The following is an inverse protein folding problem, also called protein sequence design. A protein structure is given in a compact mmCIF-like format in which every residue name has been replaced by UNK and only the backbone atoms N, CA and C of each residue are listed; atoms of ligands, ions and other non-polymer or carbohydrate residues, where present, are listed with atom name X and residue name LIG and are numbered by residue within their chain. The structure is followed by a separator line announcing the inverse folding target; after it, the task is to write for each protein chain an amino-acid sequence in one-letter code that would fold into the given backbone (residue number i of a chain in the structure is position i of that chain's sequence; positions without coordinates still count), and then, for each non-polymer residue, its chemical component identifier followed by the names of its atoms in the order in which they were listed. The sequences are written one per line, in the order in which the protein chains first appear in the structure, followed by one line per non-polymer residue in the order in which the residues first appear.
data_IF_626686749816
#
_entry.id   IF_626686749816
#
_cell.length_a   1.000
_cell.length_b   1.000
_cell.length_c   1.000
_cell.angle_alpha   90.00
_cell.angle_beta   90.00
_cell.angle_gamma   90.00
#
_symmetry.space_group_name_H-M   'P 1'
#
loop_
_entity.id
_entity.type
_entity.pdbx_description
1 polymer ?
#
# COMPACT_ATOMS: atom_id res chain seq x y z
N UNK A 1 -8.68 -19.33 18.16
CA UNK A 1 -9.10 -17.99 18.29
C UNK A 1 -7.47 -16.92 17.87
N UNK A 2 -7.77 -16.38 16.82
CA UNK A 2 -7.13 -15.48 16.20
C UNK A 2 -6.11 -14.35 17.19
N UNK A 3 -4.91 -14.49 18.09
CA UNK A 3 -4.47 -14.01 18.94
C UNK A 3 -3.62 -12.58 18.81
N UNK A 4 -3.44 -12.66 17.23
CA UNK A 4 -2.52 -11.92 16.71
C UNK A 4 -2.92 -10.53 16.79
N UNK A 5 -1.86 -9.24 17.01
CA UNK A 5 -2.87 -7.74 16.48
C UNK A 5 -1.96 -7.32 15.03
N UNK A 6 -3.20 -6.88 14.30
CA UNK A 6 -2.47 -6.52 12.74
C UNK A 6 -3.00 -5.22 12.76
N UNK A 7 -2.28 -4.51 12.34
CA UNK A 7 -1.97 -2.87 12.11
C UNK A 7 -2.02 -2.91 10.48
N UNK A 8 -3.43 -2.03 10.53
CA UNK A 8 -3.79 -1.19 8.80
C UNK A 8 -3.19 0.18 9.13
N UNK A 9 -2.18 0.60 7.87
CA UNK A 9 -1.80 2.14 7.79
C UNK A 9 -2.39 2.13 6.21
N UNK A 10 -3.28 3.07 6.65
CA UNK A 10 -4.45 3.74 5.68
C UNK A 10 -4.54 5.43 5.70
N UNK A 11 -5.46 6.04 5.07
CA UNK A 11 -5.35 7.36 4.88
C UNK A 11 -4.36 7.93 3.28
N UNK A 12 -4.07 6.91 2.55
CA UNK A 12 -3.40 7.56 1.58
C UNK A 12 -4.53 7.00 -0.23
N UNK A 13 -5.73 7.01 0.48
CA UNK A 13 -7.24 6.71 -0.15
C UNK A 13 -7.89 6.83 0.73
N UNK A 14 -8.97 6.95 1.04
CA UNK A 14 -10.28 6.78 1.80
C UNK A 14 -10.80 5.09 1.61
N UNK A 15 -11.27 5.50 0.55
CA UNK A 15 -11.77 4.69 0.01
C UNK A 15 -10.63 3.58 -0.35
N UNK A 16 -9.91 3.82 -0.57
CA UNK A 16 -8.75 2.53 -0.89
C UNK A 16 -8.88 1.30 0.36
N UNK A 17 -8.47 2.19 1.76
CA UNK A 17 -8.81 1.61 2.69
C UNK A 17 -9.97 1.30 3.12
N UNK A 18 -11.22 1.53 2.99
CA UNK A 18 -12.39 1.63 3.63
C UNK A 18 -12.39 -0.22 2.48
N UNK A 19 -12.42 -0.37 1.26
CA UNK A 19 -12.28 -1.21 0.66
C UNK A 19 -11.77 -2.47 1.43
N UNK A 20 -10.24 -2.27 0.81
CA UNK A 20 -9.08 -3.26 1.70
C UNK A 20 -10.03 -3.77 3.17
N UNK A 21 -10.45 -3.55 3.88
CA UNK A 21 -10.63 -3.30 5.01
C UNK A 21 -12.11 -4.12 5.47
N UNK A 22 -12.98 -3.99 3.81
CA UNK A 22 -14.34 -4.58 3.94
C UNK A 22 -13.76 -6.22 3.19
N UNK A 23 -12.88 -5.91 2.40
CA UNK A 23 -12.25 -7.41 1.96
C UNK A 23 -11.83 -8.19 3.22
N UNK A 24 -11.03 -7.36 4.11
CA UNK A 24 -10.46 -8.37 4.87
C UNK A 24 -11.30 -8.65 6.00
N UNK A 25 -12.33 -8.19 6.30
CA UNK A 25 -13.59 -8.79 6.88
C UNK A 25 -13.89 -9.91 6.14
N UNK A 26 -14.05 -10.06 4.98
CA UNK A 26 -15.15 -11.12 3.89
C UNK A 26 -14.30 -12.34 4.31
N UNK A 27 -12.66 -12.61 3.97
CA UNK A 27 -11.77 -13.38 4.21
C UNK A 27 -11.37 -14.25 5.38
N UNK A 28 -12.20 -12.98 6.16
CA UNK A 28 -12.05 -13.79 7.87
C UNK A 28 -13.17 -13.98 8.00
N UNK A 29 -14.66 -14.15 7.23
CA UNK A 29 -15.61 -14.47 7.47
C UNK A 29 -16.06 -16.37 8.01
N UNK A 30 -16.15 -15.63 9.43
CA UNK A 30 -17.01 -17.01 10.31
C UNK A 30 -18.32 -17.04 11.02
N UNK A 31 -18.54 -17.96 11.92
CA UNK A 31 -20.01 -17.95 12.35
C UNK A 31 -19.62 -17.36 13.71
N UNK A 32 -18.26 -16.85 14.02
CA UNK A 32 -18.02 -16.23 15.27
C UNK A 32 -17.18 -14.51 15.09
N UNK A 33 -17.71 -13.88 15.05
CA UNK A 33 -17.03 -12.58 15.32
C UNK A 33 -15.43 -12.54 16.38
N UNK A 34 -15.01 -13.82 16.91
CA UNK A 34 -14.42 -13.81 17.95
C UNK A 34 -12.89 -14.37 16.85
N UNK A 35 -13.35 -15.08 15.79
CA UNK A 35 -12.25 -15.55 14.69
C UNK A 35 -11.80 -14.31 14.17
N UNK A 36 -12.13 -13.16 14.36
CA UNK A 36 -11.11 -12.38 13.95
C UNK A 36 -10.21 -11.43 14.19
N UNK A 37 -8.96 -11.32 13.31
CA UNK A 37 -7.89 -10.90 14.06
C UNK A 37 -8.22 -9.49 14.61
N UNK A 38 -7.94 -9.06 15.63
CA UNK A 38 -7.54 -8.09 16.59
C UNK A 38 -7.15 -7.00 15.50
N UNK A 39 -7.98 -5.79 14.39
CA UNK A 39 -7.29 -4.84 13.82
C UNK A 39 -7.06 -3.46 14.48
N UNK A 40 -5.84 -3.13 14.53
CA UNK A 40 -5.54 -1.49 14.95
C UNK A 40 -5.26 -0.93 13.66
N UNK A 41 -5.83 0.54 13.40
CA UNK A 41 -6.04 1.08 12.05
C UNK A 41 -5.88 2.23 12.79
N UNK A 42 -4.59 2.59 11.54
CA UNK A 42 -4.00 4.37 11.34
C UNK A 42 -4.73 5.18 10.02
N UNK A 43 -5.31 5.79 9.95
CA UNK A 43 -6.34 6.69 8.77
C UNK A 43 -5.58 8.02 8.58
N UNK A 44 -4.34 8.19 8.45
CA UNK A 44 -3.54 9.39 8.92
C UNK A 44 -4.05 10.51 7.36
N UNK A 45 -4.90 10.81 6.88
CA UNK A 45 -5.43 11.93 5.82
C UNK A 45 -4.59 12.98 5.86
N UNK A 46 -3.51 13.20 6.85
CA UNK A 46 -3.04 14.59 6.88
C UNK A 46 -1.71 14.30 6.13
N UNK A 47 -1.55 13.00 5.49
CA UNK A 47 -0.39 12.99 4.91
C UNK A 47 -0.13 13.07 3.60
N UNK A 48 0.95 13.94 2.87
CA UNK A 48 1.39 14.57 1.74
C UNK A 48 0.97 13.31 0.55
N UNK A 49 1.08 14.33 -0.82
CA UNK A 49 0.79 13.15 -1.61
C UNK A 49 2.12 12.63 -2.01
N UNK A 50 2.16 11.20 -2.10
CA UNK A 50 2.96 10.34 -2.18
C UNK A 50 3.64 10.40 -3.69
N UNK A 51 2.61 10.74 -4.98
CA UNK A 51 3.04 11.55 -6.42
C UNK A 51 3.99 12.52 -5.96
N UNK A 52 3.59 13.83 -5.89
CA UNK A 52 4.32 14.56 -5.49
C UNK A 52 5.52 14.53 -4.63
N UNK A 53 5.94 13.63 -3.87
CA UNK A 53 7.01 13.48 -3.30
C UNK A 53 7.97 12.43 -3.97
N UNK A 54 7.37 11.97 -5.00
CA UNK A 54 8.12 10.93 -5.88
C UNK A 54 8.18 11.56 -6.93
N UNK A 55 7.36 13.00 -7.92
CA UNK A 55 8.01 13.63 -9.02
C UNK A 55 8.57 14.84 -8.77
N UNK A 56 8.46 15.21 -7.62
CA UNK A 56 9.25 16.86 -7.41
C UNK A 56 9.51 17.23 -6.46
N UNK A 57 10.17 16.02 -5.44
CA UNK A 57 10.74 16.19 -3.81
C UNK A 57 9.54 16.95 -3.29
N UNK A 58 8.46 17.25 -3.50
CA UNK A 58 7.97 18.13 -2.37
C UNK A 58 7.46 17.26 -1.03
N UNK A 59 7.57 17.46 -0.06
CA UNK A 59 7.52 16.72 1.24
C UNK A 59 7.61 15.22 1.47
N UNK A 60 8.99 15.34 0.74
CA UNK A 60 9.21 13.68 0.93
C UNK A 60 9.94 13.46 2.33
N UNK A 61 10.52 14.20 3.00
CA UNK A 61 10.92 13.48 3.95
C UNK A 61 9.79 13.66 4.97
N UNK A 62 8.62 14.62 4.87
CA UNK A 62 7.24 14.54 5.74
C UNK A 62 6.52 13.29 5.22
N UNK A 63 6.59 13.02 4.42
CA UNK A 63 5.90 11.64 3.91
C UNK A 63 6.49 10.46 4.51
N UNK A 64 7.90 10.18 4.95
CA UNK A 64 8.75 9.24 5.41
C UNK A 64 8.45 9.39 6.83
N UNK A 65 8.35 10.68 7.32
CA UNK A 65 8.26 10.43 8.73
C UNK A 65 6.79 10.32 9.31
N UNK A 66 5.82 10.79 8.21
CA UNK A 66 4.40 10.59 8.47
C UNK A 66 4.27 8.78 8.59
N UNK A 67 4.73 8.14 7.27
CA UNK A 67 4.85 6.57 7.68
C UNK A 67 5.53 6.32 8.76
N UNK A 68 6.82 6.45 8.70
CA UNK A 68 7.53 6.11 10.41
C UNK A 68 6.66 6.39 11.67
N UNK A 69 5.69 7.42 11.76
CA UNK A 69 5.34 7.79 13.01
C UNK A 69 3.89 6.41 13.09
N UNK A 70 3.53 6.82 12.19
CA UNK A 70 2.47 5.21 11.98
C UNK A 70 2.88 4.08 12.36
N UNK A 71 3.68 3.93 11.59
CA UNK A 71 4.41 2.53 11.93
C UNK A 71 5.22 2.57 13.73
N UNK A 72 5.46 3.44 14.34
CA UNK A 72 5.95 3.45 15.33
C UNK A 72 4.27 3.30 16.50
N UNK A 73 3.51 3.92 16.37
CA UNK A 73 2.23 3.33 16.67
C UNK A 73 1.68 2.41 16.93
N UNK A 74 2.14 1.29 15.75
CA UNK A 74 1.69 0.02 15.67
C UNK A 74 2.46 -0.36 16.09
N UNK A 75 3.83 -0.36 16.48
CA UNK A 75 4.82 -1.11 17.29
C UNK A 75 4.63 -0.77 18.65
N UNK A 76 4.29 0.38 18.93
CA UNK A 76 3.86 0.87 20.57
C UNK A 76 2.02 -0.15 21.04
N UNK A 77 1.42 -0.89 20.14
CA UNK A 77 0.57 -1.31 20.41
C UNK A 77 0.95 -2.72 19.92
N UNK A 78 2.05 -3.40 20.05
CA UNK A 78 1.97 -4.69 19.45
C UNK A 78 1.81 -5.76 18.80
N UNK A 79 1.53 -4.81 17.92
CA UNK A 79 1.17 -5.62 15.99
C UNK A 79 2.33 -6.41 15.97
N UNK A 80 2.00 -7.67 15.44
CA UNK A 80 2.12 -8.71 15.07
C UNK A 80 2.75 -8.16 13.14
N UNK A 81 2.04 -8.09 12.70
CA UNK A 81 2.17 -7.61 11.22
C UNK A 81 1.37 -6.03 10.74
N UNK A 82 2.47 -5.55 9.70
CA UNK A 82 1.77 -3.84 9.67
C UNK A 82 1.52 -3.99 8.03
N UNK A 83 0.48 -3.53 7.46
CA UNK A 83 -0.02 -3.74 6.74
C UNK A 83 -0.53 -1.63 5.61
N UNK A 84 0.64 -1.72 4.61
CA UNK A 84 0.23 -0.06 4.15
C UNK A 84 -0.82 -0.50 3.02
N UNK A 85 -1.66 0.39 2.97
CA UNK A 85 -2.85 0.07 2.12
C UNK A 85 -2.80 0.94 1.03
N UNK A 86 -1.25 0.99 0.33
CA UNK A 86 -0.86 1.71 -0.68
C UNK A 86 0.38 1.43 -1.52
N UNK A 87 0.00 0.86 -2.83
CA UNK A 87 1.42 0.54 -3.66
C UNK A 87 2.44 1.46 -3.32
N UNK A 88 2.40 3.05 -3.89
CA UNK A 88 2.93 4.04 -3.60
C UNK A 88 3.94 4.25 -2.55
N UNK A 89 3.30 4.02 -1.22
CA UNK A 89 4.41 4.39 -0.10
C UNK A 89 5.26 3.28 0.20
N UNK A 90 5.11 2.27 -0.38
CA UNK A 90 6.12 1.25 -0.35
C UNK A 90 7.37 1.45 -1.04
N UNK A 91 7.53 2.44 -1.66
CA UNK A 91 8.76 3.07 -2.35
C UNK A 91 9.48 3.81 -1.32
N UNK A 92 8.66 4.18 -0.25
CA UNK A 92 9.29 5.08 0.81
C UNK A 92 10.16 3.82 2.16
N UNK A 93 9.40 3.17 1.80
CA UNK A 93 10.28 1.92 2.87
C UNK A 93 11.69 1.62 3.16
N UNK A 94 12.35 2.13 2.42
CA UNK A 94 14.03 2.01 2.54
C UNK A 94 14.17 2.88 3.25
N UNK A 95 13.68 4.25 3.44
CA UNK A 95 14.07 5.26 4.10
C UNK A 95 13.81 5.36 5.38
N UNK A 96 12.57 4.77 5.38
CA UNK A 96 11.62 4.46 6.79
C UNK A 96 12.32 3.06 7.78
N UNK A 97 12.95 2.28 6.77
CA UNK A 97 14.05 1.05 7.76
C UNK A 97 15.48 1.89 8.24
N UNK A 98 15.70 3.16 7.89
CA UNK A 98 16.78 3.38 8.12
C UNK A 98 16.72 4.25 9.62
N UNK A 99 15.25 4.45 10.19
CA UNK A 99 14.57 5.53 11.02
C UNK A 99 14.50 3.97 11.75
N UNK A 100 13.41 3.28 11.61
CA UNK A 100 13.01 2.04 12.61
C UNK A 100 13.13 0.59 11.95
N UNK A 101 14.55 -0.11 12.13
CA UNK A 101 15.08 -0.94 11.51
C UNK A 101 14.08 -2.56 11.58
N UNK A 102 13.46 -2.49 12.41
CA UNK A 102 13.16 -3.61 13.19
C UNK A 102 11.67 -3.56 12.38
N UNK A 103 11.19 -2.64 11.93
CA UNK A 103 10.08 -2.59 10.79
C UNK A 103 9.66 -3.28 9.92
N UNK A 104 11.03 -3.44 9.53
CA UNK A 104 11.46 -4.88 8.50
C UNK A 104 10.25 -5.93 7.98
N UNK A 105 10.97 -6.24 9.69
CA UNK A 105 9.97 -7.80 9.93
C UNK A 105 8.59 -7.95 10.21
N UNK A 106 8.26 -6.70 10.32
CA UNK A 106 6.90 -6.33 10.42
C UNK A 106 5.54 -6.22 9.25
N UNK A 107 6.15 -5.18 8.67
CA UNK A 107 6.01 -5.09 7.14
C UNK A 107 5.36 -5.70 6.48
N UNK A 108 4.09 -6.02 6.69
CA UNK A 108 3.94 -7.03 5.00
C UNK A 108 3.91 -6.43 3.67
N UNK A 109 5.00 -6.77 2.81
CA UNK A 109 5.15 -5.69 1.59
C UNK A 109 4.21 -6.78 0.21
N UNK A 110 2.87 -6.00 0.04
CA UNK A 110 2.50 -6.19 -0.73
C UNK A 110 2.64 -6.38 -2.41
N UNK A 111 3.91 -5.76 -2.72
CA UNK A 111 4.77 -6.06 -3.88
C UNK A 111 5.39 -7.46 -4.02
N UNK A 112 5.83 -7.67 -3.09
CA UNK A 112 6.48 -9.12 -3.10
C UNK A 112 5.31 -9.92 -2.83
N UNK A 113 4.62 -9.73 -2.39
CA UNK A 113 3.52 -10.80 -2.47
C UNK A 113 2.54 -11.21 -3.69
N UNK A 114 2.12 -9.48 -4.32
CA UNK A 114 1.93 -9.71 -5.35
C UNK A 114 3.20 -10.70 -6.64
N UNK A 115 4.27 -10.35 -6.07
CA UNK A 115 5.53 -11.20 -7.28
C UNK A 115 5.23 -12.84 -7.15
N UNK A 116 5.24 -12.73 -5.59
CA UNK A 116 5.07 -14.69 -5.51
C UNK A 116 4.16 -15.19 -6.08
N UNK A 117 2.65 -14.28 -5.91
CA UNK A 117 1.29 -15.20 -6.72
C UNK A 117 1.31 -14.81 -7.98
N UNK A 118 2.06 -14.10 -8.48
CA UNK A 118 2.07 -13.73 -10.17
C UNK A 118 2.98 -15.02 -10.47
N UNK A 119 3.86 -15.36 -10.26
CA UNK A 119 4.98 -16.48 -10.82
C UNK A 119 4.42 -17.98 -10.10
N UNK A 120 3.42 -17.81 -9.06
CA UNK A 120 3.24 -19.15 -8.98
C UNK A 120 2.16 -19.47 -9.70
N UNK A 121 1.29 -18.48 -10.73
CA UNK A 121 0.42 -18.17 -12.03
C UNK A 121 1.22 -18.49 -13.02
N UNK A 122 2.19 -18.54 -12.92
CA UNK A 122 3.13 -18.60 -14.24
C UNK A 122 3.13 -17.47 -15.04
N UNK A 123 2.65 -16.15 -14.36
CA UNK A 123 2.59 -14.94 -15.19
C UNK A 123 3.74 -14.40 -15.64
N UNK A 124 4.59 -14.08 -16.76
CA UNK A 124 5.69 -13.53 -17.44
C UNK A 124 5.85 -12.19 -17.40
N UNK A 125 4.30 -11.78 -17.59
CA UNK A 125 4.09 -10.26 -18.44
C UNK A 125 2.44 -9.50 -17.82
N UNK A 126 3.07 -8.24 -16.97
CA UNK A 126 1.96 -7.82 -16.52
C UNK A 126 1.51 -6.33 -17.04
N UNK A 127 0.52 -5.96 -17.29
CA UNK A 127 0.42 -4.36 -17.29
C UNK A 127 -0.19 -3.92 -15.73
N UNK A 128 1.01 -2.43 -15.48
CA UNK A 128 0.60 -2.24 -14.10
C UNK A 128 -0.04 -0.67 -14.30
N UNK A 129 -1.31 -1.02 -13.55
CA UNK A 129 -1.77 0.34 -13.39
C UNK A 129 -1.90 1.28 -12.14
N UNK A 130 -1.22 2.10 -11.56
CA UNK A 130 -0.88 2.50 -10.91
C UNK A 130 -0.74 4.26 -10.83
N UNK A 131 -0.36 4.94 -9.87
CA UNK A 131 -0.22 6.71 -9.43
C UNK A 131 1.30 6.90 -10.02
N UNK A 132 1.38 8.00 -10.68
CA UNK A 132 2.20 8.53 -11.75
C UNK A 132 3.36 8.34 -11.14
N UNK A 133 3.40 8.41 -9.73
CA UNK A 133 5.48 8.65 -9.30
C UNK A 133 5.35 7.10 -8.77
N UNK A 134 4.56 6.09 -8.81
CA UNK A 134 5.06 4.90 -8.71
C UNK A 134 5.89 3.95 -10.43
N UNK A 135 4.95 4.85 -11.36
CA UNK A 135 5.02 4.44 -12.52
C UNK A 135 6.51 5.08 -12.97
N UNK A 136 6.51 6.06 -13.00
CA UNK A 136 7.98 6.99 -13.38
C UNK A 136 9.30 6.54 -12.48
N UNK A 137 9.05 6.18 -11.19
CA UNK A 137 10.05 5.78 -10.02
C UNK A 137 10.50 3.74 -10.36
N UNK A 138 9.52 3.23 -11.56
CA UNK A 138 9.84 2.27 -11.62
C UNK A 138 9.64 1.26 -10.77
N UNK A 139 8.99 1.70 -9.58
CA UNK A 139 8.52 0.46 -8.07
C UNK A 139 8.22 -0.42 -8.56
N UNK A 140 7.07 -0.87 -9.61
CA UNK A 140 6.78 -2.20 -9.59
C UNK A 140 7.81 -3.04 -10.78
N UNK A 141 8.74 -1.99 -11.68
CA UNK A 141 9.10 -2.91 -12.71
C UNK A 141 10.60 -3.32 -11.83
N UNK A 142 11.42 -2.36 -10.87
CA UNK A 142 12.49 -3.10 -10.20
C UNK A 142 11.79 -4.18 -9.43
N UNK A 143 10.71 -4.11 -8.99
CA UNK A 143 10.59 -4.91 -7.57
C UNK A 143 10.28 -6.50 -7.86
N UNK A 144 9.11 -6.43 -9.08
CA UNK A 144 8.81 -7.70 -9.84
C UNK A 144 10.17 -8.29 -10.69
N UNK A 145 10.55 -7.62 -11.30
CA UNK A 145 12.15 -8.33 -11.98
C UNK A 145 12.74 -9.30 -11.15
N UNK A 146 12.60 -9.43 -10.24
CA UNK A 146 13.34 -10.78 -9.31
C UNK A 146 12.98 -11.91 -9.05
N UNK A 147 11.21 -11.45 -9.50
CA UNK A 147 10.11 -13.20 -9.74
C UNK A 147 10.36 -13.79 -11.34
N UNK A 148 11.05 -12.84 -12.22
CA UNK A 148 11.04 -12.81 -13.75
C UNK A 148 9.64 -12.36 -14.02
N UNK A 149 8.92 -11.24 -13.67
CA UNK A 149 7.94 -10.86 -14.17
C UNK A 149 8.24 -9.54 -15.47
N UNK A 150 7.68 -9.31 -16.36
CA UNK A 150 8.07 -8.37 -16.85
C UNK A 150 7.03 -7.26 -16.81
N UNK A 151 7.14 -6.18 -16.27
CA UNK A 151 5.91 -5.03 -16.59
C UNK A 151 5.73 -3.89 -17.73
N UNK A 152 4.58 -4.06 -18.20
CA UNK A 152 4.37 -2.95 -19.01
C UNK A 152 3.57 -1.76 -18.94
N UNK A 153 3.95 -0.81 -19.14
CA UNK A 153 3.37 0.47 -18.22
C UNK A 153 2.04 0.93 -19.81
N UNK A 154 0.98 1.65 -18.69
CA UNK A 154 -0.19 1.88 -20.21
C UNK A 154 0.83 2.70 -21.20
N UNK A 155 0.24 3.20 -22.38
CA UNK A 155 0.49 4.41 -23.13
C UNK A 155 0.46 5.88 -22.59
N UNK A 156 0.75 6.74 -23.08
CA UNK A 156 0.28 7.93 -22.71
C UNK A 156 -0.80 9.10 -22.98
N UNK A 157 -1.79 7.82 -23.88
CA UNK A 157 -2.89 8.37 -23.92
C UNK A 157 -4.34 7.82 -23.02
N UNK A 158 -3.99 6.61 -22.38
CA UNK A 158 -4.44 5.54 -21.62
C UNK A 158 -4.15 6.14 -20.16
N UNK A 159 -3.01 7.02 -20.19
CA UNK A 159 -2.33 7.40 -19.31
C UNK A 159 -2.87 8.32 -18.32
N UNK A 160 -4.01 9.11 -19.32
CA UNK A 160 -4.31 10.34 -18.76
C UNK A 160 -5.96 9.70 -18.28
N UNK A 161 -6.71 8.97 -19.07
CA UNK A 161 -7.81 8.40 -18.28
C UNK A 161 -7.67 7.87 -16.94
N UNK A 162 -6.31 6.86 -16.70
CA UNK A 162 -6.17 6.09 -15.37
C UNK A 162 -5.98 7.24 -14.32
N UNK A 163 -5.02 8.01 -14.45
CA UNK A 163 -4.94 9.35 -13.40
C UNK A 163 -6.24 9.54 -13.19
N UNK A 164 -6.92 10.39 -14.07
CA UNK A 164 -8.81 10.64 -14.01
C UNK A 164 -9.79 9.60 -13.04
N UNK A 165 -9.14 8.54 -13.62
CA UNK A 165 -9.92 7.17 -12.86
C UNK A 165 -9.34 6.88 -11.30
N UNK A 166 -7.98 7.45 -11.01
CA UNK A 166 -7.44 7.02 -9.49
C UNK A 166 -7.88 8.34 -9.12
N UNK A 167 -7.23 9.34 -9.60
CA UNK A 167 -7.82 10.80 -8.87
C UNK A 167 -9.72 10.46 -8.46
N UNK A 168 -10.32 10.43 -9.23
CA UNK A 168 -12.06 10.27 -9.07
C UNK A 168 -11.99 9.09 -8.22
N UNK A 169 -11.68 8.12 -8.13
CA UNK A 169 -11.91 6.83 -6.79
C UNK A 169 -11.50 7.63 -5.41
N UNK A 170 -9.95 8.22 -5.38
CA UNK A 170 -9.92 8.98 -3.94
C UNK A 170 -10.56 9.95 -3.94
N UNK A 171 -11.45 10.87 -4.50
CA UNK A 171 -12.28 11.59 -3.96
C UNK A 171 -13.37 11.29 -4.27
N UNK A 172 -14.10 11.51 -2.86
CA UNK A 172 -15.47 11.08 -2.84
C UNK A 172 -16.97 11.54 -3.43
N UNK A 173 -17.14 10.01 -4.44
CA UNK A 173 -18.37 10.17 -5.55
C UNK A 173 -19.74 11.10 -4.47
N UNK A 174 -19.79 12.16 -4.28
CA UNK A 174 -20.94 12.75 -4.19
C UNK A 174 -21.96 12.46 -4.83
N UNK A 175 -22.63 11.47 -4.77
CA UNK A 175 -23.86 10.70 -4.44
C UNK A 175 -25.26 10.75 -3.79
N UNK A 176 -25.79 11.81 -3.59
CA UNK A 176 -27.18 11.72 -3.09
C UNK A 176 -28.24 10.98 -3.79
#
# INVERSE_FOLDING_TARGET
MYREKVGIIGGFGAYATLNFYKRLLEEFASESERNYPHIIMDNNFTMPSRTRALLYGEAYDEVVDGISDSIQLMMQNDVSKIILVCGTAHYFLNDVYKKIPEAKEKIVDIINIMGEELKLKDEGEVLVIAAEGALQKKLYQTRLKKYGIKCVNPDEEDFIDIRYFIEKSIVCRKKY
#
